data_IF_951722189396
#
_entry.id   IF_951722189396
#
_cell.length_a   1.000
_cell.length_b   1.000
_cell.length_c   1.000
_cell.angle_alpha   90.00
_cell.angle_beta   90.00
_cell.angle_gamma   90.00
#
_symmetry.space_group_name_H-M   'P 1'
#
loop_
_entity.id
_entity.type
_entity.pdbx_description
1 polymer ?
#
# COMPACT_ATOMS: atom_id res chain seq x y z
N UNK A 1 25.74 4.91 13.49
CA UNK A 1 24.94 4.67 13.23
C UNK A 1 24.22 3.40 12.59
N UNK A 2 22.75 2.96 13.28
CA UNK A 2 22.29 2.43 13.02
C UNK A 2 22.31 1.88 10.89
N UNK A 3 22.69 0.36 10.48
CA UNK A 3 22.44 0.48 8.99
C UNK A 3 21.41 0.55 8.78
N UNK A 4 20.44 -0.24 9.15
CA UNK A 4 18.91 -0.07 8.50
C UNK A 4 18.34 0.35 9.42
N UNK A 5 16.59 0.52 9.58
CA UNK A 5 15.70 0.93 9.76
C UNK A 5 15.03 0.12 11.00
N UNK A 6 15.57 -1.22 10.45
CA UNK A 6 15.45 -2.17 12.02
C UNK A 6 16.43 -2.08 13.09
N UNK A 7 17.03 -1.44 13.44
CA UNK A 7 18.03 -1.61 13.94
C UNK A 7 17.46 -0.70 15.11
N UNK A 8 17.02 0.32 14.58
CA UNK A 8 16.38 1.07 15.48
C UNK A 8 15.30 0.80 16.52
N UNK A 9 15.93 1.10 17.90
CA UNK A 9 15.16 0.72 19.36
C UNK A 9 14.35 2.10 19.31
N UNK A 10 13.45 1.67 20.39
CA UNK A 10 12.45 2.76 20.91
C UNK A 10 12.71 4.06 21.26
N UNK A 11 14.20 4.08 21.67
CA UNK A 11 15.06 5.53 22.04
C UNK A 11 15.16 6.21 21.09
N UNK A 12 16.19 5.65 20.23
CA UNK A 12 16.23 5.93 18.56
C UNK A 12 15.04 6.86 17.94
N UNK A 13 13.82 6.09 17.88
CA UNK A 13 12.72 7.05 17.15
C UNK A 13 12.42 7.81 18.33
N UNK A 14 12.51 7.86 19.29
CA UNK A 14 11.72 9.26 19.98
C UNK A 14 12.94 10.08 19.66
N UNK A 15 14.13 9.98 19.91
CA UNK A 15 15.09 11.01 19.46
C UNK A 15 15.02 11.25 17.70
N UNK A 16 14.50 10.59 16.99
CA UNK A 16 14.70 11.18 15.95
C UNK A 16 12.58 11.72 15.58
N UNK A 17 11.88 11.28 16.48
CA UNK A 17 10.52 12.29 16.35
C UNK A 17 10.94 13.68 16.86
N UNK A 18 11.49 13.84 17.78
CA UNK A 18 12.03 15.04 18.69
C UNK A 18 12.66 15.98 17.57
N UNK A 19 13.76 15.71 16.77
CA UNK A 19 14.44 16.19 15.65
C UNK A 19 14.07 16.49 14.95
N UNK A 20 12.38 16.18 14.13
CA UNK A 20 11.69 16.00 13.21
C UNK A 20 11.05 17.46 13.62
N UNK A 21 10.35 17.05 14.95
CA UNK A 21 9.70 17.98 15.30
C UNK A 21 10.26 19.32 15.54
N UNK A 22 11.44 19.61 16.12
CA UNK A 22 12.17 20.93 15.81
C UNK A 22 12.39 21.32 14.64
N UNK A 23 12.80 20.36 13.60
CA UNK A 23 13.41 21.23 12.07
C UNK A 23 11.67 21.55 11.57
N UNK A 24 10.51 20.91 11.88
CA UNK A 24 9.37 21.51 11.43
C UNK A 24 8.92 23.05 12.12
N UNK A 25 9.32 23.34 13.59
CA UNK A 25 9.22 24.22 14.10
C UNK A 25 10.55 25.51 13.11
N UNK A 26 11.58 25.23 13.28
CA UNK A 26 12.59 25.91 12.40
C UNK A 26 12.06 26.27 11.60
N UNK A 27 11.30 25.71 10.08
CA UNK A 27 11.90 25.50 8.92
C UNK A 27 9.92 26.58 8.88
N UNK A 28 8.62 26.48 9.52
CA UNK A 28 7.67 26.93 9.91
C UNK A 28 7.19 27.65 10.85
N UNK A 29 8.27 28.04 11.65
CA UNK A 29 7.70 28.63 13.14
C UNK A 29 6.71 28.45 13.50
N UNK A 30 6.16 27.31 13.50
CA UNK A 30 4.97 27.08 14.49
C UNK A 30 5.38 25.36 14.92
N UNK A 31 5.46 25.06 16.02
CA UNK A 31 4.34 23.55 16.79
C UNK A 31 3.67 22.46 15.78
N UNK A 32 4.26 21.45 15.55
CA UNK A 32 3.97 20.19 15.10
C UNK A 32 2.87 19.82 15.98
N UNK A 33 1.64 19.43 15.64
CA UNK A 33 0.57 19.68 17.21
C UNK A 33 0.88 18.02 17.81
N UNK A 34 0.52 18.18 18.81
CA UNK A 34 0.39 17.04 19.61
C UNK A 34 -0.96 16.28 19.74
N UNK A 35 -1.89 17.12 19.65
CA UNK A 35 -3.25 16.28 19.35
C UNK A 35 -3.61 15.72 17.86
N UNK A 36 -4.52 14.85 18.17
CA UNK A 36 -4.48 13.57 17.27
C UNK A 36 -5.45 14.21 15.85
N UNK A 37 -6.69 15.08 16.41
CA UNK A 37 -7.67 15.35 15.72
C UNK A 37 -7.23 16.94 14.89
N UNK A 38 -5.95 17.95 15.20
CA UNK A 38 -5.46 18.73 14.99
C UNK A 38 -4.86 18.16 14.19
N UNK A 39 -4.09 17.27 14.33
CA UNK A 39 -2.92 16.43 13.04
C UNK A 39 -4.13 15.99 11.71
N UNK A 40 -4.98 15.15 12.21
CA UNK A 40 -5.55 14.64 11.02
C UNK A 40 -6.72 16.06 10.05
N UNK A 41 -6.51 17.17 11.10
CA UNK A 41 -7.53 18.41 10.75
C UNK A 41 -6.17 18.80 9.56
N UNK A 42 -5.14 18.78 10.14
CA UNK A 42 -3.88 19.47 8.99
C UNK A 42 -3.73 18.80 7.63
N UNK A 43 -3.75 17.16 7.73
CA UNK A 43 -3.37 16.27 6.69
C UNK A 43 -4.75 16.64 5.77
N UNK A 44 -5.82 16.84 6.22
CA UNK A 44 -7.25 16.86 5.58
C UNK A 44 -6.95 17.86 4.53
N UNK A 45 -6.52 19.24 5.35
CA UNK A 45 -6.21 20.19 4.56
C UNK A 45 -5.20 20.23 3.57
N UNK A 46 -4.11 20.09 3.46
CA UNK A 46 -3.31 19.21 3.23
C UNK A 46 -3.68 18.21 1.38
N UNK A 47 -3.88 17.49 1.65
CA UNK A 47 -4.83 16.49 0.45
C UNK A 47 -5.54 17.23 -0.23
N UNK A 48 -6.83 18.67 0.07
CA UNK A 48 -7.58 18.99 -0.20
C UNK A 48 -6.87 20.19 -1.58
N UNK A 49 -5.80 20.99 -0.41
CA UNK A 49 -4.86 22.23 -0.94
C UNK A 49 -3.90 21.17 -2.07
N UNK A 50 -3.09 19.64 -1.75
CA UNK A 50 -2.74 19.52 -3.28
C UNK A 50 -3.43 19.05 -5.03
N UNK A 51 -5.07 19.24 -4.43
CA UNK A 51 -5.40 19.08 -5.78
C UNK A 51 -5.10 20.58 -7.03
N UNK A 52 -4.78 21.72 -6.01
CA UNK A 52 -4.12 22.85 -6.98
C UNK A 52 -2.95 22.49 -7.05
N UNK A 53 -2.13 22.04 -6.76
CA UNK A 53 -0.59 22.24 -6.87
C UNK A 53 -0.28 21.82 -8.03
N UNK A 54 0.33 22.33 -8.61
CA UNK A 54 1.46 22.36 -10.10
C UNK A 54 1.22 21.32 -10.73
N UNK A 55 2.11 20.33 -9.98
CA UNK A 55 2.04 18.78 -10.62
C UNK A 55 0.14 18.06 -11.03
N UNK A 56 -0.54 18.35 -10.20
CA UNK A 56 -1.47 17.64 -10.50
C UNK A 56 -2.50 18.63 -11.61
N UNK A 57 -2.47 19.79 -11.41
CA UNK A 57 -3.03 20.76 -12.35
C UNK A 57 -2.36 19.97 -13.63
N UNK A 58 -1.45 20.08 -13.56
CA UNK A 58 -0.85 19.73 -15.25
C UNK A 58 -0.79 17.97 -15.26
N UNK A 59 -0.87 17.13 -14.25
CA UNK A 59 -1.73 15.63 -14.73
C UNK A 59 -3.08 16.09 -15.40
N UNK A 60 -4.07 16.94 -14.73
CA UNK A 60 -5.66 16.82 -14.62
C UNK A 60 -5.50 17.70 -16.56
N UNK A 61 -4.73 18.75 -16.83
CA UNK A 61 -4.93 18.90 -18.39
C UNK A 61 -4.13 17.44 -19.58
N UNK A 62 -3.24 16.99 -19.22
CA UNK A 62 -2.70 15.84 -20.06
C UNK A 62 -3.70 15.17 -19.99
N UNK A 63 -4.44 14.36 -19.22
CA UNK A 63 -5.84 13.89 -19.33
C UNK A 63 -6.84 13.99 -19.32
N UNK A 64 -7.09 14.98 -19.60
CA UNK A 64 -8.27 15.80 -19.67
C UNK A 64 -9.32 15.46 -18.44
N UNK A 65 -9.03 15.71 -17.39
CA UNK A 65 -9.84 15.52 -16.16
C UNK A 65 -10.58 16.94 -16.07
N UNK A 66 -11.70 16.94 -15.98
CA UNK A 66 -12.07 18.67 -15.15
C UNK A 66 -11.79 18.80 -14.19
N UNK A 67 -11.72 20.01 -13.92
CA UNK A 67 -10.90 21.12 -13.01
C UNK A 67 -12.19 20.90 -11.13
N UNK A 68 -13.24 21.00 -12.05
CA UNK A 68 -14.39 21.12 -11.19
C UNK A 68 -14.68 19.81 -10.24
N UNK A 69 -14.28 18.61 -10.33
CA UNK A 69 -14.65 17.13 -10.09
C UNK A 69 -13.95 17.58 -8.85
N UNK A 70 -12.64 17.72 -8.36
CA UNK A 70 -12.45 18.23 -6.52
C UNK A 70 -11.45 16.63 -6.47
N UNK A 71 -11.08 16.57 -5.34
CA UNK A 71 -10.51 14.74 -4.73
C UNK A 71 -11.61 15.20 -3.93
N UNK A 72 -11.23 13.90 -3.12
CA UNK A 72 -11.59 13.01 -2.03
C UNK A 72 -10.69 12.75 -1.15
N UNK A 73 -11.59 12.54 0.22
CA UNK A 73 -10.19 11.83 1.59
C UNK A 73 -10.81 10.69 1.92
N UNK A 74 -10.08 9.55 1.96
CA UNK A 74 -10.75 8.78 3.26
C UNK A 74 -9.38 8.35 4.48
N UNK A 75 -10.21 8.15 5.54
CA UNK A 75 -9.59 7.87 6.68
C UNK A 75 -10.06 6.77 6.93
N UNK A 76 -8.70 5.87 6.93
CA UNK A 76 -8.98 4.84 7.32
C UNK A 76 -7.67 4.09 9.00
N UNK A 77 -8.27 3.20 9.46
CA UNK A 77 -7.16 2.63 10.55
C UNK A 77 -6.20 1.94 9.52
N UNK A 78 -4.94 2.49 10.40
CA UNK A 78 -3.28 1.93 9.80
C UNK A 78 -3.40 0.38 10.54
N UNK A 79 -2.85 -0.11 9.44
CA UNK A 79 -2.40 -1.85 10.24
C UNK A 79 -0.69 -1.63 9.14
N UNK A 80 -0.14 -2.50 10.52
CA UNK A 80 1.51 -2.86 10.69
C UNK A 80 1.95 -4.08 10.17
N UNK A 81 2.61 -4.43 8.85
CA UNK A 81 2.80 -5.70 8.52
C UNK A 81 4.37 -5.91 9.51
N UNK A 82 4.69 -5.53 9.61
CA UNK A 82 6.03 -5.56 10.83
C UNK A 82 5.47 -5.79 12.29
N UNK A 83 4.73 -6.07 13.08
CA UNK A 83 4.25 -6.22 13.66
C UNK A 83 4.65 -7.84 14.67
N UNK A 84 6.01 -8.22 13.72
CA UNK A 84 6.77 -9.49 14.43
C UNK A 84 6.30 -10.92 13.10
N UNK A 85 6.76 -12.06 13.62
CA UNK A 85 6.25 -13.14 12.43
C UNK A 85 5.23 -13.32 12.00
N UNK A 86 4.01 -12.76 12.76
CA UNK A 86 2.68 -13.59 12.25
C UNK A 86 1.89 -12.45 11.05
N UNK A 87 3.15 -11.47 11.37
CA UNK A 87 2.50 -10.29 10.28
C UNK A 87 3.14 -9.74 9.22
N UNK A 88 2.90 -9.32 7.86
CA UNK A 88 3.56 -8.60 6.92
C UNK A 88 3.00 -8.46 6.13
N UNK A 89 2.99 -7.77 5.31
CA UNK A 89 2.56 -7.16 3.76
C UNK A 89 3.03 -7.80 2.36
N UNK A 90 2.47 -7.26 1.29
CA UNK A 90 2.26 -8.06 -0.10
C UNK A 90 1.77 -7.21 -0.93
N UNK A 91 1.78 -7.92 -2.50
CA UNK A 91 1.56 -7.47 -3.62
C UNK A 91 1.13 -8.51 -4.25
N UNK A 92 -0.35 -8.24 -4.99
CA UNK A 92 -0.92 -9.91 -5.94
C UNK A 92 -1.32 -9.11 -7.27
N UNK A 93 -1.26 -10.43 -7.66
CA UNK A 93 -1.93 -10.39 -9.41
C UNK A 93 -3.23 -11.48 -8.94
N UNK A 94 -4.65 -11.33 -9.42
CA UNK A 94 -5.55 -12.82 -9.33
C UNK A 94 -4.92 -13.58 -10.45
N UNK A 95 -4.05 -12.75 -11.72
CA UNK A 95 -3.45 -13.86 -12.54
C UNK A 95 -2.38 -13.50 -12.51
N UNK A 96 -1.83 -14.22 -13.44
CA UNK A 96 -0.25 -13.92 -13.98
C UNK A 96 -0.21 -12.71 -15.30
N UNK A 97 0.26 -11.63 -14.70
CA UNK A 97 0.36 -10.34 -15.35
C UNK A 97 0.95 -10.41 -17.00
N UNK A 98 2.25 -11.14 -16.92
CA UNK A 98 2.84 -11.93 -18.49
C UNK A 98 1.94 -12.71 -19.17
N UNK A 99 1.22 -13.95 -18.57
CA UNK A 99 1.05 -14.92 -19.59
C UNK A 99 -1.19 -14.49 -19.44
N UNK A 100 -1.32 -13.83 -18.69
CA UNK A 100 -2.79 -14.13 -17.83
C UNK A 100 -3.80 -15.47 -17.63
N UNK A 101 -2.75 -16.30 -17.47
CA UNK A 101 -3.12 -17.70 -16.87
C UNK A 101 -3.48 -17.43 -15.17
N UNK A 102 -4.80 -18.18 -15.34
CA UNK A 102 -5.25 -18.36 -13.46
C UNK A 102 -4.82 -18.84 -12.56
N UNK A 103 -3.39 -18.04 -12.73
CA UNK A 103 -2.68 -18.28 -11.39
C UNK A 103 -2.47 -17.10 -10.27
N UNK A 104 -2.86 -17.38 -8.95
CA UNK A 104 -2.34 -16.30 -7.97
C UNK A 104 -0.89 -15.98 -7.72
N UNK A 105 -0.53 -14.67 -8.57
CA UNK A 105 0.69 -14.24 -8.57
C UNK A 105 0.92 -13.14 -7.46
N UNK A 106 2.49 -13.62 -7.36
CA UNK A 106 2.53 -12.15 -6.79
C UNK A 106 3.67 -12.69 -5.34
N UNK A 107 3.96 -11.44 -4.51
CA UNK A 107 4.81 -11.51 -3.95
C UNK A 107 4.90 -10.97 -2.06
N UNK A 108 5.62 -10.77 -1.04
CA UNK A 108 4.97 -11.09 -0.02
C UNK A 108 6.44 -10.98 1.17
N UNK A 109 6.62 -10.30 2.32
CA UNK A 109 7.28 -10.16 3.06
C UNK A 109 6.40 -9.91 4.83
N UNK A 110 7.29 -11.31 5.53
CA UNK A 110 6.89 -10.95 6.86
C UNK A 110 7.74 -10.07 7.62
N UNK A 111 7.07 -9.98 8.65
CA UNK A 111 7.41 -9.15 9.64
C UNK A 111 8.06 -7.78 8.86
N UNK A 112 6.64 -7.15 7.44
CA UNK A 112 7.84 -5.81 6.64
C UNK A 112 6.71 -4.85 6.46
N UNK A 113 7.10 -3.88 6.23
CA UNK A 113 5.70 -2.56 6.13
C UNK A 113 6.23 -3.03 4.13
N UNK A 114 5.15 -1.98 3.81
CA UNK A 114 4.74 -2.04 2.48
C UNK A 114 6.09 -1.53 1.72
N UNK A 115 6.74 -0.72 2.04
CA UNK A 115 7.81 0.48 1.45
C UNK A 115 9.10 -0.89 1.02
N UNK A 116 8.83 -2.00 2.10
CA UNK A 116 10.17 -3.16 2.01
C UNK A 116 9.73 -4.21 0.94
N UNK A 117 8.49 -3.96 1.03
CA UNK A 117 8.06 -4.87 -0.29
C UNK A 117 9.07 -4.17 -2.01
N UNK A 118 8.62 -3.08 -2.15
CA UNK A 118 9.13 -1.84 -3.12
C UNK A 118 10.50 -1.34 -3.01
N UNK A 119 11.01 -1.43 -2.15
CA UNK A 119 12.40 -1.16 -1.96
C UNK A 119 13.43 -1.64 -2.65
N UNK A 120 13.59 -2.88 -2.41
CA UNK A 120 13.99 -4.25 -2.76
C UNK A 120 15.63 -4.35 -1.73
N UNK A 121 15.24 -3.82 -0.66
CA UNK A 121 16.26 -4.55 0.50
C UNK A 121 16.11 -5.75 1.08
N UNK A 122 15.03 -6.34 0.95
CA UNK A 122 14.84 -7.59 1.75
C UNK A 122 14.29 -8.20 0.21
N UNK A 123 14.73 -9.20 0.13
CA UNK A 123 13.98 -10.76 -1.42
C UNK A 123 12.27 -11.13 -0.96
N UNK A 124 11.95 -10.66 -1.29
CA UNK A 124 10.31 -10.72 -1.10
C UNK A 124 10.16 -12.84 -1.73
N UNK A 125 9.20 -12.93 -0.61
CA UNK A 125 8.54 -14.61 -1.14
C UNK A 125 7.72 -14.52 -1.81
N UNK A 126 7.49 -15.53 -2.40
CA UNK A 126 6.24 -15.72 -3.50
C UNK A 126 5.12 -15.79 -2.21
N UNK A 127 4.04 -15.42 -2.90
CA UNK A 127 2.63 -14.93 -2.31
C UNK A 127 2.19 -16.68 -1.57
N UNK A 128 2.45 -17.64 -2.38
CA UNK A 128 2.47 -18.86 -1.80
C UNK A 128 2.95 -19.62 -0.44
N UNK A 129 4.06 -18.51 -0.67
CA UNK A 129 4.65 -18.91 1.07
C UNK A 129 3.74 -18.80 1.87
N UNK A 130 3.01 -18.08 1.72
CA UNK A 130 1.44 -17.99 3.05
C UNK A 130 1.03 -19.39 3.36
N UNK A 131 1.23 -19.44 2.59
CA UNK A 131 0.52 -21.44 2.85
C UNK A 131 1.00 -21.80 3.97
N UNK A 132 2.22 -21.76 4.34
CA UNK A 132 2.56 -22.36 5.25
C UNK A 132 2.90 -21.36 6.59
N UNK A 133 3.10 -20.42 6.03
CA UNK A 133 3.85 -19.20 6.95
C UNK A 133 2.48 -18.30 8.26
N UNK A 134 1.71 -18.37 7.09
CA UNK A 134 -0.24 -17.55 7.46
C UNK A 134 -1.24 -18.21 6.76
N UNK A 135 -1.41 -19.41 7.10
CA UNK A 135 -2.48 -20.30 6.09
C UNK A 135 -3.81 -19.92 6.47
N UNK A 136 -4.20 -19.45 7.28
CA UNK A 136 -5.74 -18.54 7.48
C UNK A 136 -5.95 -17.25 6.81
N UNK A 137 -4.79 -16.56 6.46
CA UNK A 137 -4.89 -15.00 6.02
C UNK A 137 -4.55 -15.52 4.37
N UNK A 138 -3.88 -16.68 3.97
CA UNK A 138 -4.00 -17.06 2.90
C UNK A 138 -5.20 -17.69 2.60
N UNK A 139 -5.47 -18.15 2.93
CA UNK A 139 -7.10 -18.83 2.65
C UNK A 139 -8.26 -17.70 1.95
N UNK A 140 -8.17 -16.85 3.20
CA UNK A 140 -9.13 -15.66 3.40
C UNK A 140 -8.59 -14.93 2.22
N UNK A 141 -6.94 -14.37 1.64
CA UNK A 141 -6.81 -14.01 0.21
C UNK A 141 -7.52 -14.46 -0.85
N UNK A 142 -7.27 -15.88 -0.62
CA UNK A 142 -7.27 -16.47 -1.97
C UNK A 142 -9.39 -16.39 -2.40
N UNK A 143 -9.51 -16.47 -1.30
CA UNK A 143 -11.29 -16.23 -1.26
C UNK A 143 -11.85 -14.88 -1.69
N UNK A 144 -10.81 -13.82 -1.18
CA UNK A 144 -11.05 -12.84 -1.44
C UNK A 144 -10.65 -12.49 -2.73
N UNK A 145 -9.85 -12.52 -3.49
CA UNK A 145 -9.23 -12.28 -4.74
C UNK A 145 -10.14 -12.87 -5.37
N UNK A 146 -10.76 -14.05 -5.58
CA UNK A 146 -11.54 -14.89 -6.28
C UNK A 146 -13.37 -13.81 -5.90
N UNK A 147 -13.34 -13.73 -5.29
CA UNK A 147 -14.48 -12.72 -5.52
C UNK A 147 -14.39 -11.33 -6.00
N UNK A 148 -13.18 -10.71 -6.19
CA UNK A 148 -13.35 -9.10 -6.63
C UNK A 148 -12.69 -9.33 -7.83
N UNK A 149 -12.47 -10.41 -8.74
CA UNK A 149 -11.95 -11.26 -9.99
C UNK A 149 -13.43 -10.73 -10.71
N UNK A 150 -14.65 -12.20 -9.78
CA UNK A 150 -15.78 -12.22 -10.28
C UNK A 150 -16.35 -10.96 -10.59
N UNK A 151 -16.03 -9.94 -9.95
CA UNK A 151 -17.28 -8.82 -9.19
C UNK A 151 -16.82 -7.74 -10.66
N UNK A 152 -15.37 -7.28 -10.65
CA UNK A 152 -15.02 -6.72 -11.64
C UNK A 152 -15.37 -7.34 -12.95
N UNK A 153 -14.91 -8.40 -13.41
CA UNK A 153 -14.43 -8.84 -14.39
C UNK A 153 -13.44 -8.53 -15.36
N UNK A 154 -12.44 -8.52 -14.41
CA UNK A 154 -10.92 -8.22 -14.80
C UNK A 154 -10.18 -8.86 -13.86
N UNK A 155 -8.69 -8.87 -14.37
CA UNK A 155 -7.43 -8.96 -13.93
C UNK A 155 -7.38 -8.03 -12.68
N UNK A 156 -7.19 -7.94 -11.60
CA UNK A 156 -6.63 -7.12 -10.67
C UNK A 156 -5.70 -7.13 -9.88
N UNK A 157 -5.02 -5.94 -9.17
CA UNK A 157 -3.66 -5.99 -8.88
C UNK A 157 -4.43 -5.58 -7.00
N UNK A 158 -3.69 -6.25 -6.23
CA UNK A 158 -3.84 -6.16 -4.93
C UNK A 158 -2.98 -5.68 -3.98
N UNK A 159 -3.13 -4.96 -2.79
CA UNK A 159 -2.23 -4.47 -1.89
C UNK A 159 -2.85 -5.52 -0.85
N UNK A 160 -2.02 -6.03 0.27
CA UNK A 160 -2.16 -6.37 1.26
C UNK A 160 -1.45 -6.14 2.64
N UNK A 161 -2.13 -6.35 3.88
CA UNK A 161 -1.26 -6.31 4.95
C UNK A 161 -1.84 -7.38 5.80
N UNK A 162 -1.62 -8.24 6.65
CA UNK A 162 -1.35 -8.94 7.77
C UNK A 162 -0.98 -8.69 8.77
N UNK A 163 -1.86 -8.51 10.09
CA UNK A 163 -1.64 -8.26 10.89
C UNK A 163 -1.79 -8.86 12.31
N UNK A 164 -0.67 -9.82 13.20
CA UNK A 164 -1.40 -10.66 13.58
C UNK A 164 -2.02 -11.74 13.71
N UNK A 165 -1.46 -12.32 12.21
CA UNK A 165 -2.38 -13.39 11.77
C UNK A 165 -3.71 -13.07 10.98
N UNK A 166 -4.28 -11.61 11.24
CA UNK A 166 -5.83 -11.46 10.17
C UNK A 166 -4.91 -10.37 9.01
N UNK A 167 -5.92 -11.05 8.10
CA UNK A 167 -5.81 -10.28 6.53
C UNK A 167 -6.42 -8.85 6.52
N UNK A 168 -5.92 -7.87 6.04
CA UNK A 168 -6.36 -6.61 5.69
C UNK A 168 -6.29 -6.29 4.38
N UNK A 169 -7.24 -6.28 3.74
CA UNK A 169 -6.65 -5.35 1.96
C UNK A 169 -6.76 -4.17 1.89
N UNK A 170 -5.91 -3.91 1.71
CA UNK A 170 -5.47 -2.30 1.24
C UNK A 170 -6.05 -1.56 0.10
N UNK A 171 -5.70 -2.11 -1.15
CA UNK A 171 -6.13 -1.97 -2.26
C UNK A 171 -6.26 -2.59 -3.48
N UNK A 172 -6.89 -2.24 -4.44
CA UNK A 172 -7.30 -3.17 -5.48
C UNK A 172 -7.67 -2.38 -6.73
N UNK A 173 -7.06 -2.61 -7.74
CA UNK A 173 -7.22 -1.82 -8.78
C UNK A 173 -6.58 -3.04 -10.16
N UNK A 174 -7.32 -1.96 -11.00
CA UNK A 174 -7.04 -3.12 -12.71
C UNK A 174 -5.67 -3.33 -12.95
N UNK A 175 -5.16 -4.28 -13.48
CA UNK A 175 -3.89 -5.11 -13.26
C UNK A 175 -3.06 -4.75 -14.16
N UNK A 176 -1.84 -3.94 -14.42
CA UNK A 176 -0.99 -3.68 -15.90
C UNK A 176 -0.76 -5.33 -16.05
N UNK A 177 -0.56 -5.66 -17.39
CA UNK A 177 -0.68 -6.79 -18.03
C UNK A 177 -0.09 -6.41 -19.57
N UNK A 178 0.93 -7.62 -20.07
CA UNK A 178 0.79 -7.46 -21.19
C UNK A 178 -0.02 -7.64 -22.29
N UNK A 179 0.06 -7.11 -23.31
CA UNK A 179 -1.00 -7.56 -24.88
C UNK A 179 -1.57 -9.09 -24.67
N UNK A 180 -0.42 -9.83 -24.90
CA UNK A 180 -0.83 -11.17 -24.57
C UNK A 180 -1.50 -11.64 -23.64
N UNK A 181 -0.83 -11.07 -22.24
CA UNK A 181 -2.50 -11.38 -21.35
C UNK A 181 -3.46 -11.00 -21.38
N UNK A 182 -3.31 -9.60 -22.00
CA UNK A 182 -4.76 -9.28 -22.39
C UNK A 182 -5.87 -9.68 -23.09
N UNK A 183 -5.47 -10.54 -23.96
CA UNK A 183 -6.38 -10.67 -25.15
C UNK A 183 -6.72 -12.59 -24.18
N UNK A 184 -5.74 -12.99 -23.63
CA UNK A 184 -6.24 -14.43 -22.88
C UNK A 184 -7.65 -14.23 -21.85
N UNK A 185 -7.35 -12.88 -20.66
CA UNK A 185 -8.49 -12.22 -20.07
C UNK A 185 -9.37 -11.99 -20.34
N UNK A 186 -9.60 -11.09 -22.01
CA UNK A 186 -10.63 -10.77 -22.39
C UNK A 186 -11.76 -12.77 -23.06
N UNK A 187 -10.73 -13.36 -23.31
CA UNK A 187 -11.35 -14.20 -23.52
C UNK A 187 -11.86 -15.26 -22.56
N UNK A 188 -11.10 -15.45 -21.01
CA UNK A 188 -11.26 -15.74 -19.81
C UNK A 188 -12.78 -15.38 -19.37
N UNK A 189 -12.95 -14.06 -19.46
CA UNK A 189 -13.57 -13.44 -18.58
C UNK A 189 -15.29 -13.04 -19.45
#
# INVERSE_FOLDING_TARGET
GAAHETHLDAQHLRELVDSFKALVKEETKKEFPDDPLEQLRLAIDAVFSSWNGARAVTYRKVYSIPDSWGTAINVVAMVFGNMGETSGTGVAFTRDPATGEKVFFGECLMNAQGEDVVAGIRTPLPVSALVKKSPEAYKELVRTYKKLEKHYRDMLDLEFTIQEGKLYMLQTRVGKRTGIAAVKIAIDM
#
